data_IF_950527354017
#
_entry.id   IF_950527354017
#
_cell.length_a   1.000
_cell.length_b   1.000
_cell.length_c   1.000
_cell.angle_alpha   90.00
_cell.angle_beta   90.00
_cell.angle_gamma   90.00
#
_symmetry.space_group_name_H-M   'P 1'
#
loop_
_entity.id
_entity.type
_entity.pdbx_description
1 polymer ?
#
# COMPACT_ATOMS: atom_id res chain seq x y z
N UNK A 1 -30.85 41.36 -8.66
CA UNK A 1 -30.42 41.42 -7.78
C UNK A 1 -29.93 39.91 -6.85
N UNK A 2 -31.46 39.39 -6.19
CA UNK A 2 -31.68 38.01 -5.46
C UNK A 2 -31.32 36.98 -6.63
N UNK A 3 -31.41 37.15 -7.99
CA UNK A 3 -31.31 35.53 -8.96
C UNK A 3 -29.70 35.70 -9.32
N UNK A 4 -28.75 36.64 -9.10
CA UNK A 4 -27.43 37.18 -9.92
C UNK A 4 -26.91 36.30 -8.68
N UNK A 5 -27.10 36.45 -6.79
CA UNK A 5 -26.87 36.28 -5.85
C UNK A 5 -27.01 34.92 -5.71
N UNK A 6 -27.81 33.73 -6.13
CA UNK A 6 -28.08 32.60 -6.18
C UNK A 6 -27.59 31.81 -7.12
N UNK A 7 -27.63 32.65 -7.85
CA UNK A 7 -26.49 31.65 -9.43
C UNK A 7 -25.14 31.90 -8.62
N UNK A 8 -24.29 32.80 -8.16
CA UNK A 8 -23.10 32.69 -7.48
C UNK A 8 -22.67 31.64 -6.45
N UNK A 9 -24.15 31.75 -5.67
CA UNK A 9 -23.46 30.68 -4.15
C UNK A 9 -23.52 29.21 -5.27
N UNK A 10 -24.47 29.02 -6.48
CA UNK A 10 -24.91 27.58 -6.48
C UNK A 10 -23.48 27.45 -7.15
N UNK A 11 -22.86 28.63 -8.07
CA UNK A 11 -21.71 28.06 -8.72
C UNK A 11 -20.27 27.04 -7.95
N UNK A 12 -20.44 28.21 -6.52
CA UNK A 12 -19.54 28.04 -5.25
C UNK A 12 -20.04 26.47 -4.97
N UNK A 13 -21.06 26.39 -5.11
CA UNK A 13 -21.24 24.86 -4.04
C UNK A 13 -20.90 23.92 -4.97
N UNK A 14 -20.82 24.61 -6.60
CA UNK A 14 -21.03 23.36 -7.98
C UNK A 14 -19.20 22.80 -7.38
N UNK A 15 -18.38 24.40 -7.43
CA UNK A 15 -16.93 23.63 -7.19
C UNK A 15 -16.39 23.38 -6.27
N UNK A 16 -17.14 22.97 -4.94
CA UNK A 16 -16.53 22.61 -3.97
C UNK A 16 -16.74 20.62 -3.55
N UNK A 17 -15.82 20.64 -3.81
CA UNK A 17 -15.80 18.81 -3.92
C UNK A 17 -15.39 18.67 -2.68
N UNK A 18 -16.29 17.13 -1.79
CA UNK A 18 -16.15 16.43 0.08
C UNK A 18 -15.64 15.36 -0.65
N UNK A 19 -14.66 14.51 0.10
CA UNK A 19 -14.08 13.51 -0.13
C UNK A 19 -14.44 12.59 1.08
N UNK A 20 -15.13 11.17 1.00
CA UNK A 20 -15.67 10.31 1.84
C UNK A 20 -14.01 10.25 3.16
N UNK A 21 -14.24 9.73 4.24
CA UNK A 21 -13.39 9.34 5.49
C UNK A 21 -12.57 8.06 5.03
N UNK A 22 -11.23 8.17 4.91
CA UNK A 22 -10.33 7.56 4.15
C UNK A 22 -9.80 7.74 3.06
N UNK A 23 -10.36 8.74 2.08
CA UNK A 23 -9.66 9.43 1.09
C UNK A 23 -8.84 10.21 0.99
N UNK A 24 -8.38 10.77 -0.27
CA UNK A 24 -7.50 11.97 -0.16
C UNK A 24 -8.16 12.62 -1.37
N UNK A 25 -8.12 13.80 -1.44
CA UNK A 25 -8.47 14.11 -3.18
C UNK A 25 -7.43 15.03 -3.29
N UNK A 26 -6.77 14.80 -4.74
CA UNK A 26 -5.59 15.84 -5.20
C UNK A 26 -5.92 16.44 -6.17
N UNK A 27 -5.86 17.03 -6.06
CA UNK A 27 -6.20 18.43 -6.97
C UNK A 27 -5.33 19.08 -7.54
N UNK A 28 -4.74 18.61 -8.95
CA UNK A 28 -3.71 19.33 -9.82
C UNK A 28 -4.00 20.23 -10.55
N UNK A 29 -3.50 21.70 -11.51
CA UNK A 29 -3.75 22.55 -11.87
C UNK A 29 -3.43 24.13 -11.52
N UNK A 30 -3.90 24.97 -11.88
CA UNK A 30 -3.41 26.37 -11.09
C UNK A 30 -3.21 26.50 -10.03
N UNK A 31 -2.04 27.04 -9.61
CA UNK A 31 -1.24 27.22 -7.75
C UNK A 31 -0.92 25.74 -7.51
N UNK A 32 -0.66 24.57 -8.41
CA UNK A 32 0.01 23.91 -8.06
C UNK A 32 -0.69 22.31 -7.77
N UNK A 33 -0.27 21.22 -7.31
CA UNK A 33 -1.32 20.45 -6.53
C UNK A 33 -1.54 20.86 -5.30
N UNK A 34 -2.57 20.44 -5.04
CA UNK A 34 -2.95 20.37 -3.29
C UNK A 34 -3.69 19.32 -3.27
N UNK A 35 -3.17 18.71 -2.09
CA UNK A 35 -4.01 17.75 -1.28
C UNK A 35 -4.95 18.16 -0.68
N UNK A 36 -5.84 17.24 -0.34
CA UNK A 36 -7.04 17.68 0.75
C UNK A 36 -7.88 16.21 1.21
N UNK A 37 -7.82 16.41 2.68
CA UNK A 37 -7.98 14.29 3.53
C UNK A 37 -9.03 15.24 4.43
N UNK A 38 -10.02 14.84 5.00
CA UNK A 38 -11.07 14.25 5.49
C UNK A 38 -11.86 16.02 5.83
N UNK A 39 -11.64 16.59 4.54
CA UNK A 39 -11.90 18.16 4.34
C UNK A 39 -12.53 18.17 2.99
N UNK A 40 -13.40 19.30 2.41
CA UNK A 40 -13.34 19.58 1.03
C UNK A 40 -12.06 20.55 0.23
N UNK A 41 -12.32 20.69 -0.80
CA UNK A 41 -10.83 21.73 -1.95
C UNK A 41 -12.20 22.18 -3.15
N UNK A 42 -11.86 23.30 -3.24
CA UNK A 42 -12.03 24.07 -4.14
C UNK A 42 -11.70 23.42 -5.62
N UNK A 43 -12.71 23.25 -6.48
CA UNK A 43 -12.28 22.54 -8.12
C UNK A 43 -12.33 23.26 -8.62
N UNK A 44 -12.40 24.15 -9.66
CA UNK A 44 -12.40 25.13 -10.82
C UNK A 44 -12.33 24.18 -11.82
N UNK A 45 -13.74 23.96 -12.52
CA UNK A 45 -12.54 22.81 -14.02
C UNK A 45 -12.36 23.38 -14.71
N UNK A 46 -12.24 24.31 -15.24
CA UNK A 46 -11.56 25.12 -16.31
C UNK A 46 -10.16 25.19 -16.12
N UNK A 47 -9.65 24.79 -14.80
CA UNK A 47 -8.40 25.13 -14.06
C UNK A 47 -7.67 24.68 -13.47
N UNK A 48 -8.48 23.20 -12.86
CA UNK A 48 -7.95 22.65 -12.37
C UNK A 48 -8.66 21.15 -12.87
N UNK A 49 -7.88 19.61 -12.55
CA UNK A 49 -8.53 18.41 -12.51
C UNK A 49 -8.56 17.79 -10.74
N UNK A 50 -8.56 16.82 -10.80
CA UNK A 50 -8.93 16.10 -9.43
C UNK A 50 -9.05 14.93 -9.50
N UNK A 51 -8.40 14.13 -8.89
CA UNK A 51 -8.92 12.45 -8.56
C UNK A 51 -8.62 11.95 -6.96
N UNK A 52 -9.21 11.13 -6.93
CA UNK A 52 -9.37 10.50 -5.44
C UNK A 52 -8.93 9.61 -5.12
N UNK A 53 -7.94 9.48 -4.00
CA UNK A 53 -7.36 8.57 -3.81
C UNK A 53 -7.61 7.65 -2.67
N UNK A 54 -7.38 6.28 -2.89
CA UNK A 54 -8.25 5.59 -1.46
C UNK A 54 -6.75 5.32 -0.45
N UNK A 55 -6.69 5.30 0.35
CA UNK A 55 -5.66 5.32 1.61
C UNK A 55 -6.29 4.17 2.17
N UNK A 56 -7.15 3.73 2.58
CA UNK A 56 -7.68 2.20 3.20
C UNK A 56 -6.94 1.49 3.02
N UNK A 57 -6.84 0.24 4.08
CA UNK A 57 -5.50 -0.64 3.81
C UNK A 57 -5.53 -1.81 2.99
N UNK A 58 -4.29 -2.21 2.12
CA UNK A 58 -4.31 -3.50 1.15
C UNK A 58 -3.54 -4.34 1.53
N UNK A 59 -4.22 -5.51 1.66
CA UNK A 59 -3.44 -7.18 2.03
C UNK A 59 -2.84 -7.10 0.61
N UNK A 60 -1.74 -7.43 0.46
CA UNK A 60 -0.98 -7.96 -0.60
C UNK A 60 -0.67 -9.48 -0.32
N UNK A 61 -0.79 -10.64 -1.02
CA UNK A 61 -0.93 -12.13 -0.65
C UNK A 61 0.18 -12.20 -1.59
N UNK A 62 1.46 -13.29 -0.67
CA UNK A 62 3.13 -13.75 -1.00
C UNK A 62 2.54 -15.19 -1.04
N UNK A 63 3.13 -16.22 -1.87
CA UNK A 63 2.77 -17.62 -1.77
C UNK A 63 4.24 -18.36 -2.33
N UNK A 64 4.92 -18.72 -1.41
CA UNK A 64 5.99 -19.60 -2.08
C UNK A 64 6.35 -21.04 -1.58
N UNK A 65 5.98 -21.78 -2.55
CA UNK A 65 5.29 -23.17 -2.72
C UNK A 65 6.22 -23.78 -3.64
N UNK A 66 6.58 -25.10 -3.65
CA UNK A 66 6.92 -25.96 -4.21
C UNK A 66 8.05 -25.27 -5.18
N UNK A 67 8.43 -25.25 -6.32
CA UNK A 67 9.61 -24.32 -6.58
C UNK A 67 10.32 -23.18 -6.39
N UNK A 68 9.51 -22.41 -5.72
CA UNK A 68 9.57 -21.23 -4.96
C UNK A 68 9.82 -21.03 -3.68
N UNK A 69 9.98 -22.06 -3.25
CA UNK A 69 10.18 -22.61 -1.63
C UNK A 69 11.06 -21.86 -1.12
N UNK A 70 11.24 -21.23 0.44
CA UNK A 70 12.14 -20.68 1.07
C UNK A 70 12.97 -22.13 1.53
N UNK A 71 14.37 -21.51 1.63
CA UNK A 71 15.45 -22.77 2.03
C UNK A 71 16.06 -21.63 3.56
N UNK A 72 15.82 -22.14 4.65
CA UNK A 72 15.96 -22.02 6.14
C UNK A 72 18.23 -22.42 5.99
N UNK A 73 18.67 -21.55 7.27
CA UNK A 73 20.05 -22.02 7.71
C UNK A 73 20.41 -23.50 7.78
N UNK A 74 19.88 -24.65 7.96
CA UNK A 74 19.83 -26.23 8.15
C UNK A 74 19.01 -26.37 6.93
N UNK A 75 19.43 -25.90 5.89
CA UNK A 75 18.80 -26.04 4.28
C UNK A 75 17.08 -26.87 4.63
N UNK A 76 16.57 -26.78 4.88
CA UNK A 76 15.41 -27.12 4.55
C UNK A 76 14.54 -26.46 3.81
N UNK A 77 13.90 -26.97 3.13
CA UNK A 77 12.96 -26.43 2.29
C UNK A 77 11.54 -26.24 2.78
N UNK A 78 10.81 -24.94 2.48
CA UNK A 78 9.42 -24.65 3.46
C UNK A 78 8.72 -23.59 2.42
N UNK A 79 7.57 -24.06 2.30
CA UNK A 79 6.68 -23.66 1.82
C UNK A 79 5.42 -22.76 2.59
N UNK A 80 5.47 -21.08 2.53
CA UNK A 80 5.33 -20.08 3.65
C UNK A 80 4.49 -19.49 2.54
N UNK A 81 3.22 -19.11 3.09
CA UNK A 81 1.64 -18.23 2.67
C UNK A 81 2.08 -16.57 3.79
N UNK A 82 2.13 -15.57 3.01
CA UNK A 82 1.91 -14.59 4.47
C UNK A 82 1.30 -13.55 3.56
N UNK A 83 0.50 -12.67 4.15
CA UNK A 83 -0.23 -11.67 3.79
C UNK A 83 0.17 -10.05 4.25
N UNK A 84 0.91 -9.27 3.42
CA UNK A 84 1.27 -8.09 4.05
C UNK A 84 -0.02 -6.80 3.81
N UNK A 85 -0.15 -6.32 5.04
CA UNK A 85 -1.00 -5.23 5.25
C UNK A 85 -0.48 -4.20 4.98
N UNK A 86 -0.54 -3.28 4.20
CA UNK A 86 -0.17 -1.54 3.85
C UNK A 86 -1.26 -0.78 3.81
N UNK A 87 -0.78 0.47 3.49
CA UNK A 87 -1.74 1.52 3.54
C UNK A 87 -0.57 2.75 3.16
N UNK A 88 -1.42 4.10 2.40
CA UNK A 88 -0.31 4.89 2.31
C UNK A 88 -0.19 5.65 3.55
N UNK A 89 0.93 6.52 4.05
CA UNK A 89 0.82 7.38 4.90
C UNK A 89 0.23 8.54 5.16
N UNK A 90 -0.73 9.29 5.48
CA UNK A 90 -1.44 10.30 5.69
C UNK A 90 -1.16 11.61 5.76
N UNK A 91 0.28 11.91 5.63
CA UNK A 91 0.94 12.74 5.52
C UNK A 91 1.01 13.34 4.05
N UNK A 92 1.05 14.48 3.42
CA UNK A 92 0.63 15.40 2.47
C UNK A 92 1.78 14.83 1.30
N UNK A 93 3.26 14.60 2.02
CA UNK A 93 4.71 14.92 1.15
C UNK A 93 4.33 12.98 0.58
N UNK A 94 3.76 12.31 1.41
CA UNK A 94 3.80 10.58 1.21
C UNK A 94 2.64 10.86 0.04
N UNK A 95 1.31 11.45 0.23
CA UNK A 95 -0.04 11.24 -0.51
C UNK A 95 0.69 11.78 -2.27
N UNK A 96 1.40 12.87 -2.17
CA UNK A 96 1.77 13.52 -3.43
C UNK A 96 2.72 12.28 -4.12
N UNK A 97 3.85 11.68 -3.28
CA UNK A 97 4.68 10.74 -3.93
C UNK A 97 3.89 9.72 -4.43
N UNK A 98 3.21 9.34 -3.81
CA UNK A 98 2.08 7.96 -4.23
C UNK A 98 1.50 8.68 -5.55
N UNK A 99 0.86 9.68 -5.42
CA UNK A 99 -0.15 10.03 -6.84
C UNK A 99 1.02 10.71 -7.62
N UNK A 100 2.29 10.64 -7.79
CA UNK A 100 3.48 11.27 -8.40
C UNK A 100 4.18 9.56 -9.46
N UNK A 101 4.44 9.01 -8.24
CA UNK A 101 5.92 7.66 -8.46
C UNK A 101 4.79 6.56 -9.14
N UNK A 102 3.52 6.18 -8.62
CA UNK A 102 2.29 4.98 -8.93
C UNK A 102 1.15 5.45 -9.55
N UNK A 103 0.56 6.33 -9.61
CA UNK A 103 -0.58 6.97 -9.73
C UNK A 103 -1.95 6.55 -8.80
N UNK A 104 -3.09 7.91 -9.11
CA UNK A 104 -3.76 7.39 -8.14
C UNK A 104 -4.82 6.18 -8.72
N UNK A 105 -5.10 6.35 -9.80
CA UNK A 105 -5.65 4.80 -9.90
C UNK A 105 -5.00 3.48 -9.88
N UNK A 106 -3.26 3.37 -10.25
CA UNK A 106 -2.55 2.41 -9.87
C UNK A 106 -2.05 2.10 -8.35
N UNK A 107 -2.50 3.24 -7.52
CA UNK A 107 -2.38 2.40 -6.16
C UNK A 107 -3.66 2.14 -5.81
N UNK A 108 -5.16 2.29 -6.10
CA UNK A 108 -6.24 2.08 -5.74
C UNK A 108 -5.95 0.40 -6.37
N UNK A 109 -5.18 -0.26 -7.45
CA UNK A 109 -5.59 -0.96 -8.13
C UNK A 109 -4.98 -2.13 -7.06
N UNK A 110 -5.21 -3.03 -6.61
CA UNK A 110 -4.70 -4.41 -5.74
C UNK A 110 -3.49 -5.39 -6.81
N UNK A 111 -3.73 -5.25 -7.75
CA UNK A 111 -3.13 -6.49 -8.64
C UNK A 111 -1.99 -5.65 -9.02
N UNK A 112 -2.09 -4.45 -9.76
CA UNK A 112 -0.98 -3.95 -9.53
C UNK A 112 0.04 -3.66 -8.58
N UNK A 113 -0.39 -3.14 -7.43
CA UNK A 113 -0.18 -2.92 -6.23
C UNK A 113 1.16 -4.31 -5.54
N UNK A 114 0.20 -5.79 -5.70
CA UNK A 114 0.96 -6.58 -6.06
C UNK A 114 2.04 -6.88 -6.59
N UNK A 115 1.43 -6.80 -8.16
CA UNK A 115 3.36 -6.69 -8.96
C UNK A 115 4.01 -5.60 -8.72
N UNK A 116 4.09 -4.53 -8.18
CA UNK A 116 5.27 -3.54 -7.97
C UNK A 116 6.08 -4.08 -6.66
N UNK A 117 5.35 -4.51 -5.50
CA UNK A 117 6.07 -4.93 -4.11
C UNK A 117 5.93 -6.44 -3.88
N UNK A 118 5.67 -7.37 -4.42
CA UNK A 118 5.79 -8.71 -4.28
C UNK A 118 7.26 -9.14 -4.48
N UNK A 119 8.10 -8.80 -5.22
CA UNK A 119 9.42 -9.09 -5.64
C UNK A 119 10.26 -8.52 -4.06
N UNK A 120 10.25 -7.37 -3.76
CA UNK A 120 10.75 -6.98 -2.15
C UNK A 120 10.06 -8.02 -1.23
N UNK A 121 8.94 -8.40 -0.91
CA UNK A 121 8.46 -8.96 0.03
C UNK A 121 8.96 -10.18 -0.10
N UNK A 122 9.27 -10.98 -1.28
CA UNK A 122 9.58 -12.46 -1.63
C UNK A 122 10.94 -12.98 -1.12
N UNK A 123 12.34 -11.51 -1.66
CA UNK A 123 13.34 -11.37 -1.35
C UNK A 123 13.46 -11.56 0.10
N UNK A 124 12.73 -10.30 0.96
CA UNK A 124 13.01 -10.00 2.36
C UNK A 124 12.62 -11.41 3.36
N UNK A 125 11.45 -12.36 2.50
CA UNK A 125 11.41 -13.21 3.49
C UNK A 125 12.46 -14.64 3.18
N UNK A 126 13.29 -14.64 2.04
CA UNK A 126 13.93 -15.13 1.61
C UNK A 126 15.88 -15.10 2.25
N UNK A 127 15.50 -13.52 2.65
CA UNK A 127 16.37 -13.13 3.33
C UNK A 127 16.59 -12.80 4.66
N UNK A 128 15.27 -13.49 5.57
CA UNK A 128 15.25 -13.41 7.30
C UNK A 128 15.03 -14.89 7.08
N UNK A 129 14.60 -15.92 6.51
CA UNK A 129 14.82 -17.30 6.50
C UNK A 129 15.99 -17.99 6.39
N UNK A 130 16.97 -17.44 5.90
CA UNK A 130 17.96 -18.26 6.07
C UNK A 130 19.07 -17.68 7.64
N UNK A 131 18.64 -17.00 8.04
CA UNK A 131 19.18 -16.81 9.32
C UNK A 131 18.76 -17.79 10.45
N UNK A 132 17.35 -18.63 10.14
CA UNK A 132 16.82 -19.43 11.13
C UNK A 132 16.60 -20.87 10.60
N UNK A 133 16.95 -21.61 11.38
CA UNK A 133 16.48 -23.11 11.45
C UNK A 133 15.07 -23.37 11.11
N UNK A 134 14.90 -24.44 10.88
CA UNK A 134 13.17 -24.58 10.83
C UNK A 134 12.70 -24.74 11.83
N UNK A 135 12.97 -25.12 12.95
CA UNK A 135 12.39 -25.52 14.36
C UNK A 135 12.35 -23.93 15.30
N UNK A 136 13.55 -23.35 15.17
CA UNK A 136 13.56 -21.75 15.26
C UNK A 136 12.37 -21.10 14.70
N UNK A 137 12.03 -21.47 13.70
CA UNK A 137 11.60 -20.45 12.88
C UNK A 137 9.93 -20.77 12.76
N UNK A 138 9.68 -21.97 13.04
CA UNK A 138 8.25 -22.43 13.62
C UNK A 138 8.25 -22.12 15.09
N UNK A 139 8.74 -21.52 16.08
CA UNK A 139 8.65 -21.26 17.78
C UNK A 139 8.71 -19.51 17.69
N UNK A 140 9.28 -19.41 16.47
CA UNK A 140 9.74 -17.82 16.97
C UNK A 140 9.26 -17.37 15.79
N UNK A 141 8.07 -17.89 15.35
CA UNK A 141 7.25 -16.87 14.20
C UNK A 141 7.03 -15.25 14.36
N UNK A 142 6.70 -15.17 15.19
CA UNK A 142 6.48 -13.38 15.47
C UNK A 142 7.87 -12.84 15.17
N UNK A 143 9.09 -12.94 15.63
CA UNK A 143 10.18 -12.45 15.52
C UNK A 143 10.95 -12.73 14.37
N UNK A 144 10.37 -13.46 13.49
CA UNK A 144 10.79 -13.95 11.93
C UNK A 144 9.88 -12.37 11.08
N UNK A 145 8.86 -12.28 11.84
CA UNK A 145 7.55 -11.26 10.84
C UNK A 145 8.01 -10.09 11.31
N UNK A 146 8.85 -10.04 12.50
CA UNK A 146 9.07 -8.74 12.99
C UNK A 146 10.22 -8.32 12.06
N UNK A 147 11.20 -8.94 12.17
CA UNK A 147 12.57 -9.06 10.90
C UNK A 147 12.30 -8.73 9.81
N UNK A 148 11.09 -9.68 9.44
CA UNK A 148 10.90 -9.34 7.69
C UNK A 148 10.04 -7.76 7.18
N UNK A 149 9.52 -7.58 8.59
CA UNK A 149 9.14 -5.95 8.29
C UNK A 149 10.16 -5.37 8.41
N UNK A 150 11.03 -5.26 9.36
CA UNK A 150 12.36 -4.20 9.35
C UNK A 150 12.85 -4.49 8.07
N UNK A 151 13.26 -5.19 7.74
CA UNK A 151 14.02 -5.90 6.36
C UNK A 151 13.73 -5.05 5.18
N UNK A 152 12.15 -5.17 4.69
CA UNK A 152 11.64 -4.28 3.96
C UNK A 152 11.50 -3.27 4.08
N UNK A 153 11.98 -2.45 5.39
CA UNK A 153 11.72 -1.13 5.54
C UNK A 153 10.28 -0.37 5.57
N UNK A 154 10.70 1.16 5.84
CA UNK A 154 9.38 1.91 6.67
C UNK A 154 8.68 2.70 5.00
N UNK A 155 9.44 2.62 4.00
CA UNK A 155 9.35 3.50 2.86
C UNK A 155 8.84 2.62 1.52
N UNK A 156 7.76 2.46 0.98
CA UNK A 156 7.31 1.72 0.06
C UNK A 156 6.78 2.68 -1.16
N UNK A 157 7.72 3.71 -1.61
CA UNK A 157 6.80 4.56 -3.00
C UNK A 157 6.05 5.34 -2.12
N UNK A 158 5.98 5.50 -0.70
CA UNK A 158 5.01 6.39 -0.12
C UNK A 158 3.79 5.18 0.87
N UNK A 159 3.99 4.28 0.55
CA UNK A 159 3.14 3.37 1.20
C UNK A 159 3.90 2.86 2.44
N UNK A 160 3.12 2.62 3.45
CA UNK A 160 3.73 1.47 4.80
C UNK A 160 3.37 0.50 5.61
N UNK A 161 4.40 -0.47 5.89
CA UNK A 161 3.33 -1.20 6.26
C UNK A 161 2.70 -1.30 7.54
N UNK A 162 1.53 -2.08 7.77
CA UNK A 162 1.00 -1.94 9.05
C UNK A 162 1.01 -3.33 9.88
N UNK A 163 1.33 -4.05 8.99
CA UNK A 163 1.70 -5.92 9.73
C UNK A 163 1.88 -6.63 8.65
N UNK A 164 2.63 -8.18 8.88
CA UNK A 164 2.21 -8.67 8.17
C UNK A 164 1.77 -9.79 9.01
N UNK A 165 0.59 -10.83 8.20
CA UNK A 165 0.25 -11.93 9.22
C UNK A 165 0.80 -13.66 8.00
N UNK A 166 1.86 -14.24 9.01
CA UNK A 166 1.90 -15.50 8.47
C UNK A 166 0.67 -16.40 8.17
N UNK A 167 0.50 -16.93 7.10
CA UNK A 167 -0.79 -17.65 7.34
C UNK A 167 -0.16 -19.04 7.80
N UNK A 168 0.92 -19.93 6.88
CA UNK A 168 0.92 -21.19 7.00
C UNK A 168 2.49 -20.93 6.69
N UNK A 169 3.26 -22.13 7.54
CA UNK A 169 4.57 -22.62 7.22
C UNK A 169 5.02 -24.08 7.69
N UNK A 170 4.42 -25.12 6.35
CA UNK A 170 5.48 -25.94 6.40
C UNK A 170 6.64 -26.38 5.70
N UNK A 171 7.19 -28.03 6.26
CA UNK A 171 8.00 -27.89 5.19
C UNK A 171 7.54 -28.77 3.71
N UNK A 172 8.53 -28.62 2.51
CA UNK A 172 8.15 -28.80 0.87
C UNK A 172 8.44 -30.30 1.45
N UNK A 173 7.04 -30.89 1.23
CA UNK A 173 7.05 -32.34 0.78
C UNK A 173 7.35 -32.37 -0.62
N UNK A 174 9.04 -33.21 -1.25
CA UNK A 174 8.60 -33.76 -2.39
C UNK A 174 7.74 -34.77 -3.17
N UNK A 175 6.89 -34.39 -2.74
CA UNK A 175 5.89 -35.63 -3.46
C UNK A 175 6.67 -35.58 -5.09
N UNK A 176 7.25 -36.46 -5.32
CA UNK A 176 7.33 -36.77 -6.68
C UNK A 176 6.60 -37.06 -7.84
#
# INVERSE_FOLDING_TARGET
MIFQVCIYFLIIKLFYKKVPTANAIIRNGLGGTKVAISKGIYVIPSFHTYEILDMTSKSIRVELLDNNNLITKDDVRIDIKASFLMRINNELEFIKKVAHTIGVENASNKEHLKELFSAKFIESLKAVARQYTFETLIDSRNNYRDLVIQNIGTDLNGFTLENCAIDYIEKTTNNQ
#
